data_IF_529614883637
#
_entry.id   IF_529614883637
#
_cell.length_a   1.000
_cell.length_b   1.000
_cell.length_c   1.000
_cell.angle_alpha   90.00
_cell.angle_beta   90.00
_cell.angle_gamma   90.00
#
_symmetry.space_group_name_H-M   'P 1'
#
loop_
_entity.id
_entity.type
_entity.pdbx_description
1 polymer ?
#
# COMPACT_ATOMS: atom_id res chain seq x y z
N UNK A 1 -4.78 1.03 33.19
CA UNK A 1 -3.73 1.42 32.69
C UNK A 1 -3.87 1.49 31.47
N UNK A 2 -4.54 2.30 30.31
CA UNK A 2 -4.97 1.81 28.98
C UNK A 2 -4.09 2.58 27.98
N UNK A 3 -3.63 2.01 27.00
CA UNK A 3 -2.23 3.04 25.92
C UNK A 3 -2.91 3.09 24.68
N UNK A 4 -3.52 4.27 24.08
CA UNK A 4 -3.16 4.00 22.41
C UNK A 4 -4.90 4.12 22.17
N UNK A 5 -5.65 5.38 21.89
CA UNK A 5 -6.62 5.73 21.57
C UNK A 5 -6.32 6.96 20.76
N UNK A 6 -6.28 6.32 19.06
CA UNK A 6 -6.61 7.70 18.18
C UNK A 6 -8.32 8.35 17.88
N UNK A 7 -7.96 9.12 18.43
CA UNK A 7 -9.33 10.32 18.41
C UNK A 7 -9.99 11.26 17.72
N UNK A 8 -11.05 10.89 16.67
CA UNK A 8 -11.07 11.50 16.10
C UNK A 8 -12.38 12.19 15.92
N UNK A 9 -12.53 13.77 16.14
CA UNK A 9 -14.29 14.50 15.87
C UNK A 9 -14.50 14.16 14.80
N UNK A 10 -15.83 14.07 14.86
CA UNK A 10 -17.05 13.72 13.74
C UNK A 10 -17.29 15.57 13.30
N UNK A 11 -17.20 16.36 14.20
CA UNK A 11 -17.56 18.03 14.05
C UNK A 11 -16.80 18.58 15.52
N UNK A 12 -16.32 19.98 15.29
CA UNK A 12 -15.83 20.51 16.78
C UNK A 12 -16.96 20.81 17.73
N UNK A 13 -18.76 20.53 17.68
CA UNK A 13 -19.38 20.09 18.78
C UNK A 13 -19.81 18.57 19.29
N UNK A 14 -19.35 17.88 18.20
CA UNK A 14 -19.63 16.37 18.42
C UNK A 14 -19.42 15.97 19.79
N UNK A 15 -20.76 15.49 20.81
CA UNK A 15 -20.32 14.94 21.67
C UNK A 15 -19.65 13.76 21.70
N UNK A 16 -19.44 12.58 20.60
CA UNK A 16 -18.90 11.61 20.42
C UNK A 16 -17.44 11.67 19.52
N UNK A 17 -16.50 11.35 20.08
CA UNK A 17 -15.29 10.81 19.17
C UNK A 17 -14.90 9.71 18.67
N UNK A 18 -15.06 9.10 17.61
CA UNK A 18 -14.35 7.93 16.74
C UNK A 18 -12.78 7.85 17.29
N UNK A 19 -12.92 6.59 17.59
CA UNK A 19 -11.30 5.68 18.02
C UNK A 19 -11.29 4.21 17.33
N UNK A 20 -10.22 3.55 17.23
CA UNK A 20 -9.80 2.76 17.42
C UNK A 20 -9.43 1.32 18.03
N UNK A 21 -10.04 -0.13 18.20
CA UNK A 21 -9.41 -1.11 19.09
C UNK A 21 -8.49 -1.43 18.90
N UNK A 22 -7.61 -2.40 19.56
CA UNK A 22 -6.20 -3.12 19.60
C UNK A 22 -6.68 -4.42 17.92
N UNK A 23 -7.89 -4.38 17.84
CA UNK A 23 -7.95 -5.27 16.54
C UNK A 23 -8.43 -4.66 14.98
N UNK A 24 -8.08 -3.06 15.58
CA UNK A 24 -8.80 -2.08 14.24
C UNK A 24 -10.37 -1.88 13.78
N UNK A 25 -10.90 -2.51 14.84
CA UNK A 25 -12.87 -2.05 14.53
C UNK A 25 -12.42 -0.41 14.97
N UNK A 26 -13.39 0.26 13.77
CA UNK A 26 -13.98 1.85 14.05
C UNK A 26 -14.88 1.73 14.89
N UNK A 27 -15.20 2.48 16.27
CA UNK A 27 -16.30 2.57 16.92
C UNK A 27 -16.12 3.96 17.58
N UNK A 28 -17.52 4.28 17.59
CA UNK A 28 -17.47 5.70 18.20
C UNK A 28 -18.06 5.79 19.74
N UNK A 29 -16.93 6.61 20.79
CA UNK A 29 -17.68 6.67 21.60
C UNK A 29 -18.12 7.99 22.27
N UNK A 30 -18.85 8.37 23.94
CA UNK A 30 -19.06 9.45 24.48
C UNK A 30 -17.08 10.40 24.71
N UNK A 31 -17.49 11.57 24.56
CA UNK A 31 -16.08 12.06 24.83
C UNK A 31 -16.33 12.26 26.76
N UNK A 32 -15.27 11.87 27.67
CA UNK A 32 -15.03 11.67 29.03
C UNK A 32 -15.57 12.99 29.41
N UNK A 33 -16.13 13.17 30.52
CA UNK A 33 -17.49 14.46 30.97
C UNK A 33 -15.81 15.55 31.05
N UNK A 34 -14.60 15.23 31.62
CA UNK A 34 -13.68 15.69 31.78
C UNK A 34 -13.17 17.04 30.96
N UNK A 35 -13.26 16.16 29.65
CA UNK A 35 -12.82 16.99 28.58
C UNK A 35 -13.67 17.24 27.76
N UNK A 36 -14.94 16.69 27.70
CA UNK A 36 -16.50 17.67 27.31
C UNK A 36 -16.45 19.06 27.68
N UNK A 37 -16.39 18.82 29.11
CA UNK A 37 -16.20 20.22 30.08
C UNK A 37 -15.21 21.75 29.21
N UNK A 38 -14.41 20.75 28.99
CA UNK A 38 -13.34 21.61 28.90
C UNK A 38 -13.72 22.32 27.19
N UNK A 39 -14.22 21.61 25.96
CA UNK A 39 -14.59 21.79 24.95
C UNK A 39 -15.74 22.52 24.61
N UNK A 40 -16.81 22.17 25.87
CA UNK A 40 -17.70 22.97 26.01
C UNK A 40 -17.39 24.77 25.71
N UNK A 41 -16.17 25.03 26.39
CA UNK A 41 -15.27 26.34 26.82
C UNK A 41 -14.80 26.68 25.75
N UNK A 42 -14.06 25.64 25.28
CA UNK A 42 -13.18 26.05 23.73
C UNK A 42 -13.37 25.02 23.02
N UNK A 43 -14.12 24.63 22.16
CA UNK A 43 -14.33 23.63 20.87
C UNK A 43 -12.72 23.15 20.45
N UNK A 44 -11.85 24.38 20.20
CA UNK A 44 -10.27 24.07 19.52
C UNK A 44 -9.53 23.02 20.41
N UNK A 45 -9.88 22.81 21.70
CA UNK A 45 -9.09 21.93 22.25
C UNK A 45 -9.15 20.71 22.25
N UNK A 46 -7.69 20.85 22.15
CA UNK A 46 -6.89 19.33 21.67
C UNK A 46 -7.20 18.11 22.25
N UNK A 47 -7.79 16.90 21.95
CA UNK A 47 -7.58 16.00 22.87
C UNK A 47 -6.69 15.21 23.38
N UNK A 48 -5.84 14.74 24.63
CA UNK A 48 -4.39 14.27 24.27
C UNK A 48 -4.60 12.80 24.23
N UNK A 49 -4.10 12.43 23.08
CA UNK A 49 -3.71 11.49 22.31
C UNK A 49 -2.01 10.93 22.87
N UNK A 50 -1.60 9.99 22.13
CA UNK A 50 -0.16 9.75 22.01
C UNK A 50 0.18 10.47 20.77
N UNK A 51 0.69 12.13 20.79
CA UNK A 51 0.92 12.52 20.04
C UNK A 51 0.31 12.66 18.50
N UNK A 52 -0.42 13.83 18.20
CA UNK A 52 -0.17 14.27 16.61
C UNK A 52 0.14 15.94 16.56
N UNK A 53 1.41 16.09 16.10
CA UNK A 53 2.17 17.24 15.31
C UNK A 53 3.24 16.84 14.89
N UNK A 54 3.17 17.02 13.66
CA UNK A 54 3.94 16.92 12.09
C UNK A 54 5.05 15.90 12.54
N UNK A 55 5.12 14.29 13.46
CA UNK A 55 6.30 13.59 13.29
C UNK A 55 5.46 12.06 13.46
N UNK A 56 3.92 12.42 12.88
CA UNK A 56 3.34 11.30 12.28
C UNK A 56 3.91 10.42 11.24
N UNK A 57 4.65 10.94 10.03
CA UNK A 57 4.81 10.07 8.66
C UNK A 57 6.81 9.80 9.17
N UNK A 58 7.54 10.70 9.91
CA UNK A 58 8.59 10.06 11.05
C UNK A 58 8.78 8.91 11.03
N UNK A 59 7.88 8.68 12.37
CA UNK A 59 7.57 7.65 13.34
C UNK A 59 7.34 6.20 12.43
N UNK A 60 6.02 6.72 11.39
CA UNK A 60 5.73 5.81 10.37
C UNK A 60 6.57 4.89 9.61
N UNK A 61 7.66 5.74 8.81
CA UNK A 61 8.28 5.43 8.24
C UNK A 61 9.67 4.66 8.80
N UNK A 62 10.04 5.19 10.01
CA UNK A 62 11.31 4.60 10.86
C UNK A 62 10.32 3.38 11.65
N UNK A 63 9.21 2.83 12.29
CA UNK A 63 8.91 1.87 12.70
C UNK A 63 8.82 1.09 11.73
N UNK A 64 8.54 0.82 10.23
CA UNK A 64 8.64 0.13 8.67
C UNK A 64 10.01 0.25 8.42
N UNK A 65 10.75 0.70 8.47
CA UNK A 65 11.87 0.16 7.80
C UNK A 65 12.63 -0.69 9.06
N UNK A 66 12.74 -0.66 10.64
CA UNK A 66 12.72 -1.61 11.35
C UNK A 66 12.00 -2.57 11.31
N UNK A 67 10.90 -2.41 11.02
CA UNK A 67 10.15 -4.16 10.33
C UNK A 67 11.08 -4.65 9.33
N UNK A 68 11.17 -3.94 8.75
CA UNK A 68 11.71 -4.24 6.75
C UNK A 68 13.15 -4.88 7.09
N UNK A 69 14.06 -4.01 8.47
CA UNK A 69 15.12 -4.39 8.49
C UNK A 69 15.54 -5.70 9.30
N UNK A 70 14.26 -6.20 10.21
CA UNK A 70 14.50 -7.04 10.96
C UNK A 70 13.99 -8.50 10.23
N UNK A 71 12.65 -8.33 9.53
CA UNK A 71 12.08 -9.07 9.13
C UNK A 71 11.99 -9.69 7.27
N UNK A 72 12.57 -8.36 6.99
CA UNK A 72 12.41 -8.49 5.17
C UNK A 72 13.72 -9.25 4.73
N UNK A 73 14.95 -9.76 5.81
CA UNK A 73 16.35 -9.87 5.29
C UNK A 73 16.86 -9.00 3.61
N UNK A 74 17.42 -9.61 2.30
CA UNK A 74 17.59 -8.96 1.39
C UNK A 74 16.40 -8.49 0.63
N UNK A 75 15.12 -8.51 0.66
CA UNK A 75 13.79 -8.33 0.13
C UNK A 75 13.39 -6.74 0.81
N UNK A 76 14.13 -6.38 1.70
CA UNK A 76 14.51 -5.28 2.28
C UNK A 76 14.22 -3.63 1.07
N UNK A 77 15.54 -4.29 0.09
CA UNK A 77 15.92 -3.42 -1.02
C UNK A 77 14.23 -2.94 -1.79
N UNK A 78 13.65 -4.25 -1.98
CA UNK A 78 12.05 -3.92 -2.30
C UNK A 78 11.59 -3.10 -2.05
N UNK A 79 11.18 -2.99 -0.59
CA UNK A 79 10.74 -2.06 0.01
C UNK A 79 11.17 -0.64 0.25
N UNK A 80 12.79 -0.74 0.09
CA UNK A 80 13.23 0.87 0.19
C UNK A 80 12.88 1.46 -1.36
N UNK A 81 12.79 0.63 -2.12
CA UNK A 81 12.21 1.20 -3.67
C UNK A 81 10.20 1.53 -3.62
N UNK A 82 9.56 1.58 -3.10
CA UNK A 82 8.65 2.36 -2.34
C UNK A 82 8.88 3.30 -1.67
N UNK A 83 9.88 3.78 -1.28
CA UNK A 83 9.71 4.99 -0.44
C UNK A 83 10.03 6.08 -0.74
N UNK A 84 9.45 7.34 -0.87
CA UNK A 84 9.96 8.98 -1.29
C UNK A 84 11.54 9.27 -1.37
N UNK A 85 11.61 10.15 -2.03
CA UNK A 85 13.41 10.48 -1.53
C UNK A 85 13.37 11.01 -0.35
N UNK A 86 12.22 11.77 0.30
CA UNK A 86 12.13 12.16 1.95
C UNK A 86 12.74 11.37 2.81
N UNK A 87 11.91 10.16 2.47
CA UNK A 87 11.79 8.77 3.76
C UNK A 87 13.11 8.19 4.06
N UNK A 88 13.76 7.81 2.87
CA UNK A 88 15.01 7.40 2.62
C UNK A 88 15.90 7.54 3.34
N UNK A 89 16.15 9.50 3.50
CA UNK A 89 16.76 10.45 3.78
C UNK A 89 16.48 10.56 5.56
N UNK A 90 15.41 10.26 5.60
CA UNK A 90 14.73 10.33 7.10
C UNK A 90 15.74 9.34 7.82
N UNK A 91 16.39 9.88 9.25
CA UNK A 91 17.52 9.46 9.93
C UNK A 91 16.52 8.04 10.96
N UNK A 92 16.87 7.84 10.92
CA UNK A 92 15.83 6.10 11.86
C UNK A 92 16.83 5.36 12.49
N UNK A 93 16.59 4.76 13.76
CA UNK A 93 17.48 4.28 14.60
C UNK A 93 17.51 2.70 14.43
N UNK A 94 18.60 2.18 14.01
CA UNK A 94 18.54 0.87 13.57
C UNK A 94 18.75 -0.36 14.97
N UNK A 95 17.69 -1.13 13.88
CA UNK A 95 16.98 -2.16 14.83
C UNK A 95 18.07 -3.61 15.40
N UNK A 96 19.24 -3.60 15.22
CA UNK A 96 20.16 -4.81 15.44
C UNK A 96 19.93 -5.28 16.34
N UNK A 97 19.40 -5.01 17.73
CA UNK A 97 19.40 -5.86 18.92
C UNK A 97 18.00 -6.69 18.43
N UNK A 98 17.02 -6.49 17.53
CA UNK A 98 16.06 -7.47 17.25
C UNK A 98 16.30 -8.41 16.23
N UNK A 99 17.37 -7.66 15.54
CA UNK A 99 18.10 -8.51 13.96
C UNK A 99 18.44 -9.76 14.62
N UNK A 100 18.96 -9.62 16.01
CA UNK A 100 20.36 -10.59 16.90
C UNK A 100 19.23 -11.59 17.69
N UNK A 101 18.07 -11.21 17.99
CA UNK A 101 16.67 -11.78 19.02
C UNK A 101 16.20 -12.52 17.92
N UNK A 102 16.30 -12.17 16.77
CA UNK A 102 15.37 -12.89 15.71
C UNK A 102 16.52 -14.49 15.54
N UNK A 103 17.79 -14.10 15.21
CA UNK A 103 18.61 -15.14 14.93
C UNK A 103 19.14 -16.09 16.14
N UNK A 104 18.87 -15.57 17.70
CA UNK A 104 18.89 -15.90 18.75
C UNK A 104 17.98 -17.39 18.95
N UNK A 105 16.17 -16.98 18.48
CA UNK A 105 15.32 -17.68 18.28
C UNK A 105 15.01 -18.43 17.21
N UNK A 106 16.01 -18.50 16.47
CA UNK A 106 15.93 -19.51 15.13
C UNK A 106 14.82 -19.51 14.32
N UNK A 107 14.24 -17.99 14.35
CA UNK A 107 12.99 -18.06 12.56
C UNK A 107 14.13 -18.04 11.97
N UNK A 108 12.53 -18.70 10.97
CA UNK A 108 13.21 -19.17 9.40
C UNK A 108 13.41 -17.68 8.86
N UNK A 109 14.09 -17.82 7.39
CA UNK A 109 14.29 -16.75 6.54
C UNK A 109 13.16 -16.06 6.01
N UNK A 110 12.91 -14.92 5.62
CA UNK A 110 12.07 -14.06 4.45
C UNK A 110 11.36 -15.03 3.69
N UNK A 111 12.43 -15.60 2.78
CA UNK A 111 12.32 -16.15 1.58
C UNK A 111 11.27 -17.65 1.87
N UNK A 112 11.08 -18.07 2.84
CA UNK A 112 10.89 -19.20 3.40
C UNK A 112 9.12 -18.60 3.94
N UNK A 113 8.86 -17.64 4.60
CA UNK A 113 7.93 -17.03 4.43
C UNK A 113 6.93 -16.88 3.28
N UNK A 114 8.30 -16.06 2.06
CA UNK A 114 7.14 -16.39 0.90
C UNK A 114 6.90 -17.81 0.17
N UNK A 115 7.69 -18.19 0.04
CA UNK A 115 7.50 -19.85 -0.76
C UNK A 115 6.09 -20.91 0.43
N UNK A 116 6.17 -20.55 1.81
CA UNK A 116 5.13 -20.96 2.53
C UNK A 116 3.95 -20.92 3.06
N UNK A 117 3.96 -18.89 3.16
CA UNK A 117 3.02 -18.24 3.97
C UNK A 117 2.20 -17.56 3.24
N UNK A 118 2.83 -16.97 2.04
CA UNK A 118 2.37 -15.96 1.48
C UNK A 118 3.01 -16.21 -0.07
N UNK A 119 2.37 -17.67 -0.66
CA UNK A 119 2.90 -17.53 -2.24
C UNK A 119 2.50 -16.67 -3.31
N UNK A 120 1.36 -16.54 -3.15
CA UNK A 120 0.14 -15.81 -3.91
C UNK A 120 1.02 -13.98 -3.76
N UNK A 121 1.96 -13.68 -3.03
CA UNK A 121 2.56 -12.27 -3.38
C UNK A 121 3.25 -12.22 -4.34
N UNK A 122 3.02 -11.47 -5.71
CA UNK A 122 3.94 -11.40 -6.43
C UNK A 122 4.83 -10.09 -6.01
N UNK A 123 6.39 -10.25 -6.31
CA UNK A 123 7.29 -9.91 -5.61
C UNK A 123 7.59 -9.56 -7.66
N UNK A 124 8.15 -7.79 -7.66
CA UNK A 124 9.24 -7.69 -8.43
C UNK A 124 10.47 -8.56 -8.78
N UNK A 125 10.52 -9.05 -10.02
CA UNK A 125 11.32 -9.57 -10.47
C UNK A 125 12.42 -9.17 -11.12
N UNK A 126 14.27 -9.56 -10.65
CA UNK A 126 14.90 -8.96 -11.85
C UNK A 126 14.63 -8.69 -13.31
N UNK A 127 13.81 -9.17 -13.80
CA UNK A 127 12.93 -8.92 -15.21
C UNK A 127 12.14 -8.14 -14.90
N UNK A 128 11.66 -7.27 -14.25
CA UNK A 128 11.37 -5.90 -13.96
C UNK A 128 11.90 -4.62 -14.32
N UNK A 129 11.24 -4.06 -15.45
CA UNK A 129 11.98 -2.76 -15.46
C UNK A 129 10.98 -1.52 -15.40
N UNK A 130 9.39 -1.91 -14.81
CA UNK A 130 9.25 -0.65 -14.06
C UNK A 130 7.86 -1.80 -13.25
N UNK A 131 7.24 -1.04 -12.11
CA UNK A 131 6.34 -1.38 -11.10
C UNK A 131 5.90 -0.77 -10.34
N UNK A 132 4.09 -0.26 -10.31
CA UNK A 132 3.65 0.56 -9.45
C UNK A 132 2.07 0.49 -10.36
N UNK A 133 2.13 1.78 -10.21
CA UNK A 133 0.64 2.37 -10.61
C UNK A 133 1.21 3.12 -12.10
N UNK A 134 0.08 3.04 -13.11
CA UNK A 134 0.53 4.07 -14.49
C UNK A 134 -0.67 5.10 -14.11
N UNK A 135 -0.09 5.95 -14.29
CA UNK A 135 -0.58 7.17 -14.53
C UNK A 135 -0.49 8.29 -16.00
N UNK A 136 -1.81 8.23 -15.88
CA UNK A 136 -1.80 9.15 -17.47
C UNK A 136 -2.64 10.36 -16.94
N UNK A 137 -2.01 11.68 -18.33
CA UNK A 137 -2.50 12.70 -18.21
C UNK A 137 -3.40 13.78 -18.22
N UNK A 138 -3.84 14.19 -17.27
CA UNK A 138 -4.35 15.23 -17.37
C UNK A 138 -3.89 16.33 -16.12
N UNK A 139 -4.40 17.87 -16.30
CA UNK A 139 -4.16 18.46 -15.30
C UNK A 139 -3.86 18.49 -13.64
N UNK A 140 -5.09 17.15 -13.14
CA UNK A 140 -4.53 16.82 -11.71
C UNK A 140 -4.18 15.31 -12.20
N UNK A 141 -2.93 15.35 -11.30
CA UNK A 141 -1.99 14.00 -10.84
C UNK A 141 -2.87 12.77 -10.56
N UNK A 142 -4.04 12.72 -10.62
CA UNK A 142 -5.27 11.75 -9.72
C UNK A 142 -5.57 10.61 -10.38
N UNK A 143 -5.45 10.64 -11.75
CA UNK A 143 -5.91 9.22 -12.54
C UNK A 143 -4.85 8.14 -12.51
N UNK A 144 -5.62 7.12 -12.33
CA UNK A 144 -4.77 5.99 -12.43
C UNK A 144 -4.86 4.80 -13.28
N UNK A 145 -4.51 3.91 -14.01
CA UNK A 145 -5.15 2.71 -14.97
C UNK A 145 -5.52 2.34 -13.05
N UNK A 146 -7.05 1.35 -13.92
CA UNK A 146 -7.75 0.46 -12.59
C UNK A 146 -8.35 -0.44 -13.43
N UNK A 147 -8.65 -1.64 -12.54
CA UNK A 147 -9.32 -2.57 -12.85
C UNK A 147 -11.00 -2.29 -12.59
N UNK A 148 -11.72 -2.41 -13.41
CA UNK A 148 -13.28 -2.27 -13.16
C UNK A 148 -14.07 -3.56 -13.26
N UNK A 149 -15.07 -3.51 -12.69
CA UNK A 149 -15.79 -4.75 -12.40
C UNK A 149 -16.51 -4.52 -13.46
N UNK A 150 -16.97 -4.89 -14.84
CA UNK A 150 -18.05 -4.58 -15.54
C UNK A 150 -19.06 -5.88 -15.77
N UNK A 151 -19.68 -5.78 -14.78
CA UNK A 151 -20.87 -6.98 -14.25
C UNK A 151 -19.77 -8.17 -13.69
N UNK A 152 -19.86 -9.28 -14.72
CA UNK A 152 -19.12 -10.56 -14.26
C UNK A 152 -17.89 -10.50 -15.25
N UNK A 153 -17.30 -9.47 -15.70
CA UNK A 153 -16.11 -9.38 -16.47
C UNK A 153 -14.75 -8.12 -15.80
N UNK A 154 -13.91 -8.56 -15.68
CA UNK A 154 -12.68 -7.27 -15.46
C UNK A 154 -12.61 -6.60 -16.80
N UNK A 155 -12.87 -5.12 -16.94
CA UNK A 155 -12.49 -4.61 -17.75
C UNK A 155 -11.42 -3.56 -17.15
N UNK A 156 -10.91 -2.89 -18.11
CA UNK A 156 -9.69 -1.87 -17.45
C UNK A 156 -9.87 -0.27 -17.70
N UNK A 157 -9.68 0.28 -16.84
CA UNK A 157 -10.47 1.72 -16.38
C UNK A 157 -9.89 2.73 -16.39
N UNK A 158 -10.08 3.70 -15.88
CA UNK A 158 -9.57 4.60 -15.21
C UNK A 158 -10.16 5.34 -13.81
N UNK A 159 -9.40 5.93 -12.84
CA UNK A 159 -10.29 5.79 -11.83
C UNK A 159 -9.09 6.33 -10.87
N UNK A 160 -9.85 7.33 -9.71
CA UNK A 160 -9.03 8.20 -8.70
C UNK A 160 -7.63 7.30 -8.32
N UNK A 161 -6.44 7.46 -8.12
CA UNK A 161 -5.49 7.26 -7.54
C UNK A 161 -5.28 6.56 -6.19
N UNK A 162 -5.65 5.81 -5.69
CA UNK A 162 -5.64 5.01 -4.36
C UNK A 162 -4.59 5.09 -3.57
N UNK A 163 -4.30 4.89 -2.41
CA UNK A 163 -3.42 5.49 -1.54
C UNK A 163 -3.16 3.59 -1.16
N UNK A 164 -3.86 2.83 -1.18
CA UNK A 164 -3.89 1.49 -0.84
C UNK A 164 -3.35 0.64 -2.50
N UNK A 165 -2.43 -0.11 -2.67
CA UNK A 165 -1.14 -0.66 -3.55
C UNK A 165 -2.02 -1.60 -4.03
N UNK A 166 -2.33 -2.71 -3.85
CA UNK A 166 -2.95 -3.82 -4.78
C UNK A 166 -3.90 -3.58 -5.70
N UNK A 167 -5.09 -2.69 -6.14
CA UNK A 167 -5.38 -2.54 -7.07
C UNK A 167 -5.39 -2.45 -8.16
N UNK A 168 -4.36 -1.20 -7.84
CA UNK A 168 -4.15 -0.50 -9.40
C UNK A 168 -2.17 -0.69 -9.10
N UNK A 169 -2.02 -1.84 -8.96
CA UNK A 169 -0.63 -2.34 -9.10
C UNK A 169 -0.03 -2.71 -10.37
N UNK A 170 1.10 -2.48 -11.11
CA UNK A 170 1.07 -3.49 -12.26
C UNK A 170 2.93 -3.33 -12.59
N UNK A 171 3.21 -3.99 -13.15
CA UNK A 171 4.25 -4.61 -13.42
C UNK A 171 4.98 -4.73 -15.10
N UNK A 172 6.10 -4.01 -15.20
CA UNK A 172 6.27 -3.89 -16.98
C UNK A 172 7.79 -5.26 -16.68
N UNK A 173 7.52 -6.09 -17.62
CA UNK A 173 8.57 -6.93 -18.22
C UNK A 173 9.57 -6.57 -18.81
N UNK A 174 10.92 -6.67 -18.73
CA UNK A 174 12.12 -6.92 -20.00
C UNK A 174 11.58 -7.49 -20.79
N UNK A 175 10.20 -8.10 -21.16
CA UNK A 175 9.94 -8.61 -22.28
C UNK A 175 8.61 -7.92 -23.08
N UNK A 176 8.27 -6.71 -22.61
CA UNK A 176 7.35 -5.74 -22.88
C UNK A 176 5.60 -6.24 -22.43
N UNK A 177 5.64 -7.24 -21.51
CA UNK A 177 4.62 -7.36 -21.09
C UNK A 177 4.54 -6.75 -19.91
N UNK A 178 2.93 -6.00 -19.73
CA UNK A 178 2.48 -5.42 -18.68
C UNK A 178 1.58 -6.74 -18.09
N UNK A 179 1.63 -6.59 -16.55
CA UNK A 179 0.64 -7.60 -15.68
C UNK A 179 0.21 -6.68 -14.37
N UNK A 180 -1.07 -7.35 -14.17
CA UNK A 180 -1.90 -6.70 -12.69
C UNK A 180 -2.07 -8.32 -12.47
N UNK A 181 -1.62 -8.69 -11.40
CA UNK A 181 -1.57 -10.19 -10.54
C UNK A 181 -1.51 -11.18 -11.83
N UNK A 182 -2.57 -12.32 -11.95
CA UNK A 182 -2.23 -13.37 -12.73
C UNK A 182 -2.46 -12.79 -14.08
N UNK A 183 -2.65 -11.54 -14.74
CA UNK A 183 -3.45 -11.11 -16.03
C UNK A 183 -2.20 -10.24 -16.64
N UNK A 184 -1.99 -10.76 -17.87
CA UNK A 184 -1.49 -9.73 -18.70
C UNK A 184 -2.49 -8.79 -19.58
N UNK A 185 -2.39 -7.69 -19.66
CA UNK A 185 -2.61 -6.47 -20.73
C UNK A 185 -2.63 -6.68 -22.38
N UNK A 186 -3.46 -7.30 -22.87
CA UNK A 186 -3.46 -6.69 -24.20
C UNK A 186 -4.24 -6.55 -25.01
N UNK A 187 -4.02 -6.13 -26.31
CA UNK A 187 -5.04 -5.72 -27.39
C UNK A 187 -5.87 -6.56 -28.12
N UNK A 188 -7.45 -6.47 -27.49
CA UNK A 188 -8.10 -7.38 -28.47
C UNK A 188 -8.15 -7.54 -29.94
N UNK A 189 -7.09 -6.67 -30.77
CA UNK A 189 -7.38 -6.88 -31.98
C UNK A 189 -5.89 -5.50 -32.10
N UNK A 190 -5.23 -6.08 -33.30
CA UNK A 190 -4.54 -4.51 -33.90
C UNK A 190 -4.96 -3.61 -34.69
N UNK A 191 -5.76 -2.92 -34.41
CA UNK A 191 -6.30 -2.21 -34.94
C UNK A 191 -6.91 -0.64 -33.94
N UNK A 192 -7.11 0.13 -34.83
CA UNK A 192 -7.32 1.68 -34.08
C UNK A 192 -8.70 1.98 -33.45
N UNK A 193 -8.76 1.64 -32.07
CA UNK A 193 -9.83 1.71 -31.71
C UNK A 193 -10.23 0.46 -30.96
N UNK A 194 -9.06 -0.80 -31.29
CA UNK A 194 -9.60 -1.86 -30.29
C UNK A 194 -9.03 -1.58 -28.89
N UNK A 195 -9.75 -1.85 -27.88
CA UNK A 195 -9.71 -2.15 -26.43
C UNK A 195 -8.81 -3.52 -26.16
N UNK A 196 -8.54 -2.34 -24.74
CA UNK A 196 -7.11 -3.16 -23.89
C UNK A 196 -8.01 -4.19 -22.91
N UNK A 197 -7.67 -5.19 -22.88
CA UNK A 197 -8.33 -6.57 -22.57
C UNK A 197 -7.31 -7.35 -21.61
N UNK A 198 -7.23 -7.86 -19.82
CA UNK A 198 -7.00 -8.87 -19.04
C UNK A 198 -6.76 -10.01 -19.77
N UNK A 199 -5.83 -10.87 -20.42
CA UNK A 199 -5.82 -12.43 -20.48
C UNK A 199 -5.14 -12.94 -19.26
N UNK A 200 -5.40 -14.47 -19.14
CA UNK A 200 -4.95 -15.27 -17.85
C UNK A 200 -3.35 -15.26 -18.45
N UNK A 201 -2.17 -15.52 -17.53
CA UNK A 201 -1.52 -16.78 -17.62
C UNK A 201 -1.78 -17.76 -18.57
N UNK A 202 -2.68 -18.41 -18.20
CA UNK A 202 -2.68 -19.68 -19.13
C UNK A 202 -3.19 -19.91 -20.51
N UNK A 203 -3.63 -18.71 -20.75
CA UNK A 203 -3.41 -19.04 -22.15
C UNK A 203 -2.14 -18.82 -23.00
N UNK A 204 -1.40 -19.32 -23.43
CA UNK A 204 -0.05 -19.46 -24.39
C UNK A 204 0.33 -17.73 -24.35
N UNK A 205 1.33 -17.39 -23.80
CA UNK A 205 1.76 -15.91 -24.17
C UNK A 205 2.69 -16.30 -25.12
N UNK A 206 2.71 -15.39 -26.41
CA UNK A 206 3.55 -15.59 -27.51
C UNK A 206 3.09 -16.19 -28.73
N UNK A 207 1.57 -16.37 -28.75
CA UNK A 207 1.42 -17.12 -29.67
C UNK A 207 0.23 -16.14 -31.12
N UNK A 208 0.08 -14.80 -30.11
CA UNK A 208 -0.62 -14.14 -30.96
C UNK A 208 0.35 -12.66 -31.10
N UNK A 209 0.24 -12.24 -32.28
CA UNK A 209 1.39 -11.66 -33.27
C UNK A 209 1.88 -9.90 -33.03
N UNK A 210 2.26 -9.83 -31.05
CA UNK A 210 2.45 -8.86 -30.60
C UNK A 210 1.50 -7.61 -29.80
N UNK A 211 0.08 -8.49 -29.95
CA UNK A 211 -0.96 -7.73 -29.26
C UNK A 211 -0.49 -7.39 -27.84
N UNK A 212 0.38 -8.11 -27.21
CA UNK A 212 0.38 -8.26 -25.91
C UNK A 212 1.97 -7.46 -25.27
N UNK A 213 2.54 -6.36 -26.29
CA UNK A 213 3.54 -5.77 -26.15
C UNK A 213 3.56 -4.50 -26.12
N UNK A 214 4.26 -3.93 -24.97
CA UNK A 214 4.28 -2.54 -24.88
C UNK A 214 5.39 -2.03 -24.12
N UNK A 215 6.37 -0.61 -25.16
CA UNK A 215 7.17 -0.35 -25.49
C UNK A 215 7.29 1.16 -24.32
#
# INVERSE_FOLDING_TARGET
>A
MSIGQIVIPIHSNSPLSGGFNWNLDFFWEWIPARDRARRIRDPTYSFKTPAIAGGAVKTKTCNNRRIAQVWMDSFKAIYDLTLSRAELETECKEANERVKLRSDLKCEPFDWYLDTVYPELQLPVETDLAFGQIHFNQPSFLSCIDNIALGHELGIGANSCLQSYHLQEYRLTKDNLIFHDDFCLSLSALKSGSEVQFKTKLSKMGNEKGSDLWD
#
